data_IF_937459364020
#
_entry.id   IF_937459364020
#
_cell.length_a   1.000
_cell.length_b   1.000
_cell.length_c   1.000
_cell.angle_alpha   90.00
_cell.angle_beta   90.00
_cell.angle_gamma   90.00
#
_symmetry.space_group_name_H-M   'P 1'
#
loop_
_entity.id
_entity.type
_entity.pdbx_description
1 polymer ?
#
# COMPACT_ATOMS: atom_id res chain seq x y z
N UNK A 1 -9.83 16.14 -10.78
CA UNK A 1 -10.75 16.45 -10.06
C UNK A 1 -10.31 16.75 -8.15
N UNK A 2 -11.01 18.48 -8.10
CA UNK A 2 -10.72 18.86 -6.78
C UNK A 2 -11.68 18.20 -5.85
N UNK A 3 -11.08 17.18 -4.96
CA UNK A 3 -11.98 16.50 -3.80
C UNK A 3 -11.68 17.67 -2.98
N UNK A 4 -13.44 17.71 -3.04
CA UNK A 4 -13.68 18.81 -1.36
C UNK A 4 -13.37 18.68 -0.22
N UNK A 5 -12.30 19.53 0.18
CA UNK A 5 -11.35 19.07 1.32
C UNK A 5 -11.89 18.74 2.66
N UNK A 6 -13.24 18.66 2.96
CA UNK A 6 -14.30 18.20 3.59
C UNK A 6 -14.08 16.73 3.19
N UNK A 7 -14.61 16.13 2.13
CA UNK A 7 -14.59 14.87 1.78
C UNK A 7 -13.59 13.89 2.19
N UNK A 8 -12.60 14.31 1.47
CA UNK A 8 -10.96 14.10 2.06
C UNK A 8 -10.53 13.90 3.56
N UNK A 9 -11.25 14.90 4.59
CA UNK A 9 -10.99 14.66 5.57
C UNK A 9 -11.82 13.55 6.51
N UNK A 10 -13.10 13.27 6.17
CA UNK A 10 -14.15 12.39 6.02
C UNK A 10 -13.81 11.11 5.80
N UNK A 11 -13.15 10.50 4.87
CA UNK A 11 -12.86 9.76 4.57
C UNK A 11 -10.96 8.93 5.10
N UNK A 12 -10.57 9.77 5.30
CA UNK A 12 -9.16 10.09 6.52
C UNK A 12 -9.56 9.21 7.89
N UNK A 13 -10.90 10.12 8.29
CA UNK A 13 -11.29 9.49 9.71
C UNK A 13 -11.88 8.26 9.85
N UNK A 14 -12.49 8.06 8.50
CA UNK A 14 -12.84 6.82 8.59
C UNK A 14 -12.19 5.43 8.35
N UNK A 15 -11.35 5.95 7.40
CA UNK A 15 -9.81 5.30 7.07
C UNK A 15 -9.28 5.22 8.37
N UNK A 16 -8.77 6.22 9.26
CA UNK A 16 -8.49 5.66 10.63
C UNK A 16 -9.23 4.94 11.66
N UNK A 17 -10.40 4.81 11.68
CA UNK A 17 -11.59 3.96 12.59
C UNK A 17 -11.41 2.65 12.01
N UNK A 18 -11.57 2.20 10.40
CA UNK A 18 -11.25 1.17 10.09
C UNK A 18 -10.10 -0.08 9.99
N UNK A 19 -9.04 1.01 9.97
CA UNK A 19 -7.90 0.28 10.33
C UNK A 19 -7.48 -0.06 11.41
N UNK A 20 -7.74 1.13 12.57
CA UNK A 20 -7.77 0.85 13.70
C UNK A 20 -8.54 -0.29 14.25
N UNK A 21 -10.06 -0.52 13.96
CA UNK A 21 -11.04 -1.65 14.69
C UNK A 21 -10.10 -2.81 13.20
N UNK A 22 -9.41 -3.10 12.50
CA UNK A 22 -8.78 -4.40 11.88
C UNK A 22 -7.74 -4.58 12.87
N UNK A 23 -6.83 -4.15 13.08
CA UNK A 23 -5.49 -3.92 13.85
C UNK A 23 -5.99 -4.49 15.26
N UNK A 24 -6.36 -3.59 16.02
CA UNK A 24 -7.08 -3.73 17.18
C UNK A 24 -8.18 -4.80 17.32
N UNK A 25 -9.08 -4.91 17.14
CA UNK A 25 -10.11 -5.70 17.24
C UNK A 25 -10.15 -7.19 16.91
N UNK A 26 -8.96 -7.08 15.75
CA UNK A 26 -8.73 -8.72 15.44
C UNK A 26 -6.97 -8.81 15.44
N UNK A 27 -6.62 -8.33 14.75
CA UNK A 27 -5.35 -9.02 14.91
C UNK A 27 -5.00 -8.95 16.15
N UNK A 28 -4.67 -8.24 16.93
CA UNK A 28 -4.21 -7.85 18.57
C UNK A 28 -4.90 -8.96 19.28
N UNK A 29 -6.47 -8.87 19.19
CA UNK A 29 -7.21 -9.68 20.32
C UNK A 29 -6.67 -11.43 19.92
N UNK A 30 -6.17 -11.20 18.63
CA UNK A 30 -5.91 -12.77 17.97
C UNK A 30 -4.55 -13.09 18.15
N UNK A 31 -3.61 -12.24 18.71
CA UNK A 31 -2.06 -12.21 19.03
C UNK A 31 -1.50 -12.59 17.56
N UNK A 32 -2.54 -11.65 16.44
CA UNK A 32 -1.92 -11.64 14.90
C UNK A 32 -0.69 -10.81 15.16
N UNK A 33 0.89 -10.91 14.40
CA UNK A 33 1.88 -9.79 14.28
C UNK A 33 1.29 -8.89 13.25
N UNK A 34 0.82 -7.58 13.42
CA UNK A 34 0.94 -6.37 12.53
C UNK A 34 2.08 -5.94 12.30
N UNK A 35 2.72 -5.51 11.24
CA UNK A 35 3.68 -5.06 10.68
C UNK A 35 3.72 -3.18 10.66
N UNK A 36 5.26 -2.96 10.42
CA UNK A 36 5.28 -1.49 10.50
C UNK A 36 5.22 -1.15 12.06
N UNK A 37 5.17 0.25 12.38
CA UNK A 37 5.39 0.81 13.41
C UNK A 37 4.07 0.45 14.34
N UNK A 38 3.28 0.26 13.48
CA UNK A 38 1.90 -0.26 14.81
C UNK A 38 2.24 -1.90 15.54
N UNK A 39 2.78 -2.31 14.44
CA UNK A 39 3.75 -3.84 15.05
C UNK A 39 4.77 -3.84 15.97
N UNK A 40 5.69 -2.91 16.12
CA UNK A 40 6.34 -2.73 17.46
C UNK A 40 5.15 -2.41 18.37
N UNK A 41 4.68 -0.95 18.45
CA UNK A 41 3.26 -0.64 18.95
C UNK A 41 2.50 -2.02 19.64
N UNK A 42 2.12 -3.01 19.25
CA UNK A 42 1.49 -4.08 19.48
C UNK A 42 2.57 -5.39 19.77
N UNK A 43 3.04 -5.42 20.35
CA UNK A 43 4.66 -5.63 20.70
C UNK A 43 4.75 -5.31 22.51
N UNK A 44 4.66 -3.74 22.46
CA UNK A 44 4.52 -3.17 23.33
C UNK A 44 3.54 -2.80 24.40
N UNK A 45 2.78 -3.23 23.84
CA UNK A 45 1.21 -3.32 24.52
C UNK A 45 1.10 -4.67 24.76
N UNK A 46 1.28 -5.95 24.14
CA UNK A 46 1.35 -7.01 24.71
C UNK A 46 2.43 -7.32 25.86
N UNK A 47 3.88 -6.93 25.94
CA UNK A 47 4.53 -7.02 26.83
C UNK A 47 4.88 -6.49 28.00
N UNK A 48 4.32 -4.88 27.59
CA UNK A 48 4.20 -3.82 29.11
C UNK A 48 3.00 -3.29 29.27
N UNK A 49 1.98 -3.44 28.23
CA UNK A 49 0.71 -3.19 29.00
C UNK A 49 0.41 -1.68 28.41
N UNK A 50 1.36 -0.64 27.50
CA UNK A 50 1.35 0.51 26.92
C UNK A 50 0.48 0.56 25.80
N UNK A 51 -0.39 1.37 26.04
CA UNK A 51 -1.25 1.92 24.86
C UNK A 51 -0.95 2.17 23.67
N UNK A 52 -1.40 1.51 22.84
CA UNK A 52 -0.62 1.35 21.45
C UNK A 52 -0.85 2.73 20.47
N UNK A 53 -2.11 3.56 20.47
CA UNK A 53 -1.81 4.60 20.26
C UNK A 53 -0.98 5.96 20.92
N UNK A 54 -0.37 5.42 22.51
CA UNK A 54 0.34 6.60 22.81
C UNK A 54 2.14 6.10 22.39
N UNK A 55 2.42 4.62 22.16
CA UNK A 55 3.40 4.35 21.63
C UNK A 55 3.54 4.56 20.03
N UNK A 56 2.94 4.51 19.57
CA UNK A 56 2.63 5.01 17.97
C UNK A 56 3.54 6.68 18.17
N UNK A 57 2.30 7.06 18.52
CA UNK A 57 2.58 8.66 18.64
C UNK A 57 4.08 9.43 19.33
N UNK A 58 4.31 8.48 20.85
CA UNK A 58 6.43 8.77 20.85
C UNK A 58 7.13 8.15 19.72
N UNK A 59 6.77 6.94 19.23
CA UNK A 59 7.77 6.40 18.61
C UNK A 59 8.06 7.23 16.96
N UNK A 60 6.52 7.92 15.97
CA UNK A 60 6.46 8.68 15.47
C UNK A 60 7.07 9.98 15.62
N UNK A 61 7.25 10.30 16.70
CA UNK A 61 7.51 12.21 16.64
C UNK A 61 8.97 12.37 16.29
N UNK A 62 10.41 11.27 16.88
CA UNK A 62 11.71 11.18 16.09
C UNK A 62 11.28 11.37 14.41
N UNK A 63 10.90 10.75 14.30
CA UNK A 63 10.98 9.78 12.83
C UNK A 63 10.00 11.09 12.28
N UNK A 64 9.31 11.56 12.34
CA UNK A 64 8.18 12.79 11.59
C UNK A 64 9.55 14.30 11.79
N UNK A 65 10.47 14.48 13.39
CA UNK A 65 10.83 15.36 12.93
C UNK A 65 11.96 15.14 12.17
N UNK A 66 12.44 14.33 11.64
CA UNK A 66 13.76 13.75 11.02
C UNK A 66 13.68 14.08 9.59
N UNK A 67 12.33 13.47 9.22
CA UNK A 67 11.95 13.57 7.74
C UNK A 67 10.63 14.56 7.74
N UNK A 68 10.83 15.50 8.13
CA UNK A 68 9.78 16.69 8.14
C UNK A 68 10.16 17.81 6.86
N UNK A 69 11.57 17.87 6.75
CA UNK A 69 12.04 18.94 5.62
C UNK A 69 12.16 17.94 4.34
N UNK A 70 12.02 16.22 3.94
CA UNK A 70 11.82 15.41 3.15
C UNK A 70 10.70 15.50 2.45
N UNK A 71 9.38 15.27 3.45
CA UNK A 71 8.23 14.91 2.95
C UNK A 71 6.80 16.36 2.68
N UNK A 72 7.62 17.91 3.16
CA UNK A 72 6.49 18.57 3.10
C UNK A 72 5.60 18.47 4.30
N UNK A 73 5.07 20.08 4.23
CA UNK A 73 4.55 20.50 4.99
C UNK A 73 2.72 19.98 5.25
N UNK A 74 2.38 19.68 3.77
CA UNK A 74 1.36 18.98 4.14
C UNK A 74 0.78 17.79 4.13
N UNK A 75 1.82 17.00 3.90
CA UNK A 75 2.22 15.53 3.86
C UNK A 75 2.00 15.47 5.82
N UNK A 76 3.37 15.89 6.10
CA UNK A 76 2.97 16.14 7.48
C UNK A 76 1.99 16.49 8.65
N UNK A 77 1.46 17.80 8.20
CA UNK A 77 -0.50 18.05 8.70
C UNK A 77 -1.02 16.69 8.57
N UNK A 78 -1.07 16.36 7.33
CA UNK A 78 -2.49 14.95 7.44
C UNK A 78 -1.68 14.19 7.83
N UNK A 79 -0.78 13.29 8.46
CA UNK A 79 -0.21 12.04 8.86
C UNK A 79 -0.23 11.99 10.27
N UNK A 80 -0.09 13.51 10.93
CA UNK A 80 0.02 14.19 12.75
C UNK A 80 -1.68 13.83 12.58
N UNK A 81 -2.41 14.41 11.71
CA UNK A 81 -3.90 14.24 12.10
C UNK A 81 -4.80 12.43 12.26
N UNK A 82 -3.73 11.99 11.00
CA UNK A 82 -4.79 10.75 10.98
C UNK A 82 -3.56 10.09 12.14
N UNK A 83 -2.64 10.01 12.77
CA UNK A 83 -1.68 9.37 13.98
C UNK A 83 -2.29 9.63 15.21
N UNK A 84 -2.85 10.82 15.39
CA UNK A 84 -4.19 11.41 16.55
C UNK A 84 -4.69 10.53 16.66
N UNK A 85 -5.86 10.81 15.37
CA UNK A 85 -7.04 10.38 15.23
C UNK A 85 -7.13 8.20 15.81
N UNK A 86 -5.69 8.05 14.97
CA UNK A 86 -5.86 6.20 15.09
C UNK A 86 -5.34 6.25 16.59
N UNK A 87 -4.45 7.21 17.58
CA UNK A 87 -4.31 6.92 18.74
C UNK A 87 -5.84 6.89 19.66
N UNK A 88 -6.48 7.82 19.24
CA UNK A 88 -8.02 8.09 20.12
C UNK A 88 -8.96 6.66 19.99
N UNK A 89 -9.08 6.02 18.72
CA UNK A 89 -9.76 5.31 18.31
C UNK A 89 -9.21 3.95 18.98
N UNK A 90 -7.69 3.53 19.13
CA UNK A 90 -6.99 2.60 19.50
C UNK A 90 -6.83 2.36 21.22
N UNK A 91 -6.66 3.43 21.67
CA UNK A 91 -6.86 3.65 23.10
C UNK A 91 -7.81 3.83 24.26
N UNK A 92 -8.94 4.47 23.43
CA UNK A 92 -10.09 4.69 24.11
C UNK A 92 -11.24 4.62 23.33
N UNK A 93 -11.38 3.78 21.84
CA UNK A 93 -12.77 3.70 22.06
C UNK A 93 -13.18 2.08 21.23
N UNK A 94 -12.12 2.01 21.18
CA UNK A 94 -11.36 0.57 20.49
C UNK A 94 -12.19 -0.57 21.78
N UNK A 95 -10.85 -0.24 22.96
CA UNK A 95 -11.60 -1.11 24.26
C UNK A 95 -12.95 -1.12 24.64
N UNK A 96 -13.64 -0.08 24.42
CA UNK A 96 -14.82 -0.29 24.64
C UNK A 96 -15.76 -1.13 24.05
N UNK A 97 -15.27 -1.60 23.05
CA UNK A 97 -15.89 -2.10 21.45
C UNK A 97 -15.48 -3.91 22.25
N UNK A 98 -16.60 -4.78 21.73
CA UNK A 98 -15.99 -6.01 21.52
C UNK A 98 -14.95 -6.35 20.28
N UNK A 99 -13.88 -7.33 21.11
CA UNK A 99 -12.86 -7.79 20.32
C UNK A 99 -13.55 -9.20 20.01
N UNK A 100 -12.85 -9.72 19.00
CA UNK A 100 -12.84 -11.01 17.98
C UNK A 100 -12.14 -12.18 18.90
N UNK A 101 -13.34 -12.99 19.46
CA UNK A 101 -12.36 -13.92 20.24
C UNK A 101 -12.89 -15.30 19.44
N UNK A 102 -12.63 -15.36 18.28
CA UNK A 102 -12.56 -16.80 17.28
C UNK A 102 -11.30 -16.85 17.21
N UNK A 103 -11.50 -17.85 15.96
CA UNK A 103 -10.09 -18.82 15.33
C UNK A 103 -9.30 -17.76 15.13
N UNK A 104 -7.98 -17.73 14.91
CA UNK A 104 -6.95 -17.00 14.56
C UNK A 104 -6.63 -16.86 13.30
N UNK A 105 -6.80 -17.42 12.34
CA UNK A 105 -6.79 -17.53 11.10
C UNK A 105 -7.92 -16.79 10.47
N UNK A 106 -9.28 -16.71 10.89
CA UNK A 106 -10.46 -15.81 10.81
C UNK A 106 -9.89 -14.50 11.35
N UNK A 107 -9.88 -14.52 12.32
CA UNK A 107 -8.77 -13.07 12.79
C UNK A 107 -7.87 -12.43 11.95
N UNK A 108 -7.00 -13.02 10.90
CA UNK A 108 -6.04 -12.84 10.37
C UNK A 108 -6.55 -12.31 9.33
N UNK A 109 -7.32 -12.71 8.34
CA UNK A 109 -8.06 -12.86 7.14
C UNK A 109 -8.93 -11.49 7.18
N UNK A 110 -10.01 -11.54 7.88
CA UNK A 110 -10.84 -10.25 8.67
C UNK A 110 -9.67 -8.89 9.17
N UNK A 111 -9.35 -9.51 9.81
CA UNK A 111 -8.32 -8.21 10.26
C UNK A 111 -7.29 -7.86 8.90
N UNK A 112 -6.96 -8.35 8.24
CA UNK A 112 -6.16 -8.21 7.01
C UNK A 112 -7.01 -7.67 6.13
N UNK A 113 -8.20 -8.01 6.03
CA UNK A 113 -9.02 -6.98 5.20
C UNK A 113 -9.27 -5.76 5.60
N UNK A 114 -10.09 -5.53 6.80
CA UNK A 114 -10.54 -4.43 7.23
C UNK A 114 -9.73 -3.58 7.40
N UNK A 115 -8.29 -4.22 8.17
CA UNK A 115 -7.01 -3.17 8.26
C UNK A 115 -6.53 -2.65 6.85
N UNK A 116 -6.75 -3.19 5.98
CA UNK A 116 -6.04 -3.26 4.63
C UNK A 116 -7.05 -1.97 3.87
N UNK A 117 -8.48 -2.29 3.58
CA UNK A 117 -9.39 -0.94 3.49
C UNK A 117 -9.49 0.32 4.18
N UNK A 118 -9.10 -0.29 5.58
CA UNK A 118 -8.71 1.22 6.08
C UNK A 118 -7.47 1.98 5.58
N UNK A 119 -6.24 1.39 5.95
CA UNK A 119 -5.21 1.93 5.20
C UNK A 119 -4.98 2.32 3.51
N UNK A 120 -5.57 1.96 2.96
CA UNK A 120 -5.78 2.24 1.68
C UNK A 120 -6.45 3.64 1.47
N UNK A 121 -7.75 3.95 2.25
CA UNK A 121 -8.51 5.22 2.21
C UNK A 121 -7.29 6.07 3.05
N UNK A 122 -7.03 5.81 3.65
CA UNK A 122 -5.74 6.88 4.59
C UNK A 122 -4.33 6.90 3.51
N UNK A 123 -4.17 6.09 2.88
CA UNK A 123 -2.78 6.41 1.58
C UNK A 123 -3.03 7.02 0.43
N UNK A 124 -4.81 6.58 -0.07
CA UNK A 124 -5.57 7.52 -1.16
C UNK A 124 -5.33 9.13 -0.67
N UNK A 125 -5.47 9.29 0.52
CA UNK A 125 -5.80 10.64 0.79
C UNK A 125 -4.37 11.75 1.46
N UNK A 126 -3.96 10.85 1.89
CA UNK A 126 -2.41 11.05 2.70
C UNK A 126 -0.79 10.92 1.69
N UNK A 127 -1.15 10.27 1.01
CA UNK A 127 -0.07 9.98 0.10
C UNK A 127 0.64 8.52 1.18
N UNK A 128 0.45 8.46 2.21
CA UNK A 128 0.85 7.11 3.63
C UNK A 128 1.50 7.54 4.61
N UNK A 129 1.03 6.85 5.61
CA UNK A 129 1.72 6.96 7.37
C UNK A 129 3.12 6.13 7.50
N UNK A 130 3.95 5.81 6.23
CA UNK A 130 5.03 5.17 7.09
C UNK A 130 6.00 5.99 6.72
N UNK A 131 6.32 6.48 8.21
CA UNK A 131 7.41 7.92 7.73
C UNK A 131 8.66 7.14 7.40
N UNK A 132 9.24 6.11 8.21
CA UNK A 132 10.57 5.41 8.34
C UNK A 132 10.72 4.96 6.32
N UNK A 133 9.45 4.08 5.87
CA UNK A 133 9.52 4.02 4.42
C UNK A 133 9.80 4.93 3.52
N UNK A 134 8.99 6.16 3.59
CA UNK A 134 8.99 7.42 2.62
C UNK A 134 10.29 8.28 2.94
N UNK A 135 10.84 8.05 4.45
CA UNK A 135 12.19 8.60 4.56
C UNK A 135 13.38 8.10 4.05
N UNK A 136 13.45 6.79 4.02
CA UNK A 136 14.41 5.93 3.29
C UNK A 136 14.32 6.13 1.57
N UNK A 137 13.10 5.81 1.10
CA UNK A 137 12.59 6.57 -0.36
C UNK A 137 13.47 7.60 -0.79
N UNK A 138 13.37 8.96 -0.20
CA UNK A 138 13.30 10.43 -0.39
C UNK A 138 15.20 10.40 -0.16
N UNK A 139 15.80 9.47 0.56
CA UNK A 139 17.05 9.17 0.48
C UNK A 139 18.41 8.35 -0.25
N UNK A 140 17.28 7.75 -0.56
CA UNK A 140 17.58 6.62 -1.97
C UNK A 140 16.10 6.16 -2.75
N UNK A 141 16.94 7.18 -3.87
CA UNK A 141 15.25 6.80 -4.52
C UNK A 141 15.49 5.77 -5.49
N UNK A 142 16.53 5.43 -5.55
CA UNK A 142 17.05 4.12 -6.99
C UNK A 142 16.24 2.75 -6.10
N UNK A 143 15.68 2.93 -4.53
CA UNK A 143 15.32 1.46 -4.14
C UNK A 143 13.87 1.84 -4.38
N UNK A 144 13.72 0.32 -4.45
CA UNK A 144 12.34 -0.23 -5.35
C UNK A 144 11.43 0.13 -3.54
N UNK A 145 10.24 0.96 -3.75
CA UNK A 145 9.51 0.85 -2.61
C UNK A 145 9.04 -0.30 -1.83
N UNK A 146 8.54 -0.95 -2.78
CA UNK A 146 8.32 -2.41 -2.37
C UNK A 146 9.35 -3.47 -1.39
N UNK A 147 10.52 -3.22 -1.80
CA UNK A 147 11.84 -4.00 -0.80
C UNK A 147 11.90 -3.67 0.57
N UNK A 148 11.83 -1.78 0.59
CA UNK A 148 11.92 -1.16 2.03
C UNK A 148 10.62 -1.40 2.93
N UNK A 149 9.37 -1.51 2.43
CA UNK A 149 8.53 -1.94 2.56
C UNK A 149 8.05 -3.23 3.00
N UNK A 150 8.43 -4.35 2.74
CA UNK A 150 8.84 -5.85 2.94
C UNK A 150 10.08 -5.97 3.75
N UNK A 151 11.09 -5.36 3.78
CA UNK A 151 11.91 -5.66 4.40
C UNK A 151 11.82 -5.33 6.01
N UNK A 152 11.11 -4.10 6.08
CA UNK A 152 10.43 -3.44 7.23
C UNK A 152 9.77 -4.70 7.79
N UNK A 153 8.58 -4.70 7.16
CA UNK A 153 7.29 -5.79 7.68
C UNK A 153 7.89 -6.86 8.31
N UNK A 154 8.90 -7.64 7.76
CA UNK A 154 9.87 -8.64 7.59
C UNK A 154 10.45 -8.85 8.97
N UNK A 155 10.94 -7.93 9.39
CA UNK A 155 11.78 -7.61 10.66
C UNK A 155 11.57 -7.50 11.55
N UNK A 156 9.96 -6.93 11.86
CA UNK A 156 8.92 -6.79 12.99
C UNK A 156 7.89 -7.82 12.96
N UNK A 157 8.01 -8.84 11.60
CA UNK A 157 7.61 -9.94 11.90
C UNK A 157 8.38 -10.83 12.63
N UNK A 158 9.89 -10.99 12.38
CA UNK A 158 10.38 -11.92 13.14
C UNK A 158 10.73 -11.44 14.17
N UNK A 159 11.05 -10.05 14.63
CA UNK A 159 11.14 -9.86 16.06
C UNK A 159 9.65 -9.91 16.64
N UNK A 160 8.66 -10.28 16.37
CA UNK A 160 7.44 -10.38 17.33
C UNK A 160 7.83 -12.03 17.35
N UNK A 161 7.89 -12.64 16.46
CA UNK A 161 8.14 -14.55 16.87
C UNK A 161 9.47 -14.84 17.67
N UNK A 162 10.36 -13.96 17.70
CA UNK A 162 11.53 -14.05 18.63
C UNK A 162 10.96 -13.55 19.68
N UNK A 163 10.50 -12.83 20.10
CA UNK A 163 10.25 -12.11 21.29
C UNK A 163 8.83 -13.19 22.18
N UNK A 164 8.29 -14.00 21.37
CA UNK A 164 7.00 -14.73 21.86
C UNK A 164 7.32 -15.76 21.98
N UNK A 165 8.47 -16.20 21.05
CA UNK A 165 8.87 -17.60 20.68
C UNK A 165 7.79 -18.65 19.88
N UNK A 166 6.59 -18.16 19.29
CA UNK A 166 5.48 -18.51 18.52
C UNK A 166 5.85 -18.53 17.01
N UNK A 167 6.33 -19.43 16.60
CA UNK A 167 6.48 -19.88 15.09
C UNK A 167 5.39 -19.71 14.02
N UNK A 168 3.90 -19.52 15.00
CA UNK A 168 2.73 -19.69 14.07
C UNK A 168 2.38 -18.57 13.51
N UNK A 169 3.01 -17.43 15.01
CA UNK A 169 2.99 -15.69 14.83
C UNK A 169 3.55 -15.61 13.55
N UNK A 170 4.82 -15.91 12.97
CA UNK A 170 5.46 -15.49 11.61
C UNK A 170 4.77 -15.45 10.98
N UNK A 171 4.20 -16.96 10.78
CA UNK A 171 3.27 -17.91 9.14
C UNK A 171 2.16 -16.59 9.01
N UNK A 172 1.66 -16.18 10.25
CA UNK A 172 0.32 -15.77 10.42
C UNK A 172 0.54 -13.93 10.42
N UNK A 173 1.83 -13.68 10.54
CA UNK A 173 1.98 -12.34 10.55
C UNK A 173 2.38 -11.80 8.77
N UNK A 174 3.23 -12.90 8.15
CA UNK A 174 3.52 -12.74 6.88
C UNK A 174 1.66 -12.96 5.77
N UNK A 175 0.81 -13.72 6.30
CA UNK A 175 -0.26 -14.02 6.17
C UNK A 175 -1.32 -12.71 5.69
N UNK A 176 -1.34 -11.77 7.14
CA UNK A 176 -2.09 -10.48 7.24
C UNK A 176 -1.36 -9.87 6.66
N UNK A 177 0.20 -9.64 6.76
CA UNK A 177 0.37 -8.44 5.64
C UNK A 177 0.65 -8.41 4.01
N UNK A 178 0.18 -9.81 3.86
CA UNK A 178 -0.01 -10.35 2.38
C UNK A 178 -1.29 -9.86 1.61
N UNK A 179 -2.31 -10.09 2.73
CA UNK A 179 -3.54 -9.94 2.79
C UNK A 179 -4.10 -8.29 2.46
N UNK A 180 -3.35 -7.47 3.40
CA UNK A 180 -3.25 -6.37 3.93
C UNK A 180 -2.52 -5.34 2.58
N UNK A 181 -1.50 -5.79 2.16
CA UNK A 181 -0.64 -5.39 0.82
C UNK A 181 -1.67 -5.95 -0.16
N UNK A 182 -1.98 -6.62 -0.63
CA UNK A 182 -3.47 -7.37 -1.51
C UNK A 182 -4.15 -6.13 -1.51
N UNK A 183 -5.11 -5.78 -1.05
CA UNK A 183 -6.51 -4.97 -0.99
C UNK A 183 -5.87 -3.56 -0.97
N UNK A 184 -4.73 -3.04 0.08
CA UNK A 184 -4.34 -1.66 -0.49
C UNK A 184 -3.92 -1.12 -1.92
N UNK A 185 -2.91 -2.33 -2.47
CA UNK A 185 -3.16 -2.59 -3.94
C UNK A 185 -4.14 -2.60 -4.85
N UNK A 186 -5.25 -3.32 -4.76
CA UNK A 186 -6.17 -3.76 -5.26
C UNK A 186 -7.17 -1.93 -5.20
N UNK A 187 -7.13 -1.26 -4.16
CA UNK A 187 -8.16 -0.16 -3.95
C UNK A 187 -7.54 1.06 -4.57
N UNK A 188 -5.99 0.75 -4.25
CA UNK A 188 -5.58 2.47 -4.97
C UNK A 188 -5.11 1.94 -6.20
N UNK A 189 -4.88 0.87 -7.03
CA UNK A 189 -4.61 1.00 -8.57
C UNK A 189 -5.92 0.10 -8.86
N UNK A 190 -6.80 -0.40 -8.15
CA UNK A 190 -8.23 -0.93 -9.27
C UNK A 190 -8.01 -2.69 -9.66
N UNK A 191 -9.31 -2.67 -9.92
CA UNK A 191 -9.31 -4.47 -10.40
C UNK A 191 -8.33 -4.59 -11.85
N UNK A 192 -8.41 -3.50 -12.44
CA UNK A 192 -7.82 -2.96 -13.90
C UNK A 192 -6.49 -1.97 -14.36
N UNK A 193 -5.50 -3.00 -13.96
CA UNK A 193 -4.16 -2.33 -14.27
C UNK A 193 -4.06 -2.19 -16.05
N UNK A 194 -4.19 -1.14 -16.24
CA UNK A 194 -4.41 -0.46 -17.74
C UNK A 194 -2.47 -0.85 -18.07
N UNK A 195 -2.07 -1.00 -18.74
CA UNK A 195 -0.44 -0.85 -19.63
C UNK A 195 -0.59 -0.16 -20.58
N UNK A 196 0.54 0.78 -21.22
CA UNK A 196 0.67 1.26 -22.39
C UNK A 196 1.52 0.36 -22.76
N UNK A 197 1.23 -0.35 -24.18
CA UNK A 197 2.16 -0.83 -25.40
C UNK A 197 3.07 0.17 -26.32
N UNK A 198 3.71 0.37 -26.17
CA UNK A 198 4.44 1.23 -27.13
C UNK A 198 5.19 0.23 -28.39
N UNK A 199 4.84 -0.02 -29.26
CA UNK A 199 5.43 -0.76 -30.30
C UNK A 199 6.39 0.18 -31.42
N UNK A 200 8.06 0.19 -31.58
CA UNK A 200 8.26 0.95 -32.80
C UNK A 200 8.22 -0.03 -33.56
N UNK A 201 7.67 0.04 -34.88
CA UNK A 201 7.72 -0.83 -36.21
C UNK A 201 8.23 -0.18 -37.50
N UNK A 202 8.44 -0.17 -38.69
CA UNK A 202 8.36 0.03 -39.69
C UNK A 202 7.14 0.43 -40.78
N UNK A 203 6.28 -0.52 -40.16
CA UNK A 203 4.41 -0.62 -40.52
C UNK A 203 3.51 -0.06 -39.12
N UNK A 204 3.52 1.00 -39.36
CA UNK A 204 2.26 1.11 -38.01
C UNK A 204 1.12 0.83 -38.43
N UNK A 205 0.29 0.71 -39.59
CA UNK A 205 -0.56 0.19 -40.09
C UNK A 205 -1.27 -1.16 -39.77
N UNK A 206 0.40 -1.76 -40.33
CA UNK A 206 -0.44 -3.49 -40.15
C UNK A 206 -0.23 -4.11 -38.85
N UNK A 207 0.46 -3.43 -37.95
CA UNK A 207 0.48 -3.33 -36.38
C UNK A 207 -0.40 -2.72 -35.47
N UNK A 208 -1.67 -1.58 -36.25
CA UNK A 208 -2.58 -1.64 -35.78
C UNK A 208 -3.52 -2.32 -35.89
N UNK A 209 -3.72 -3.27 -37.36
CA UNK A 209 -4.45 -3.83 -37.77
C UNK A 209 -4.54 -5.57 -37.02
N UNK A 210 -3.44 -6.25 -36.29
CA UNK A 210 -3.08 -6.87 -35.32
C UNK A 210 -3.33 -6.71 -34.23
N UNK A 211 -3.23 -5.41 -33.45
CA UNK A 211 -3.65 -4.99 -32.23
C UNK A 211 -4.79 -5.14 -32.34
N UNK A 212 -6.02 -4.54 -33.36
CA UNK A 212 -7.34 -4.80 -33.30
C UNK A 212 -7.77 -5.82 -33.60
N UNK A 213 -6.96 -6.72 -34.05
CA UNK A 213 -7.64 -8.34 -34.47
C UNK A 213 -7.51 -8.93 -33.38
N UNK A 214 -6.44 -8.91 -32.46
CA UNK A 214 -6.13 -9.99 -31.07
C UNK A 214 -6.77 -9.46 -30.00
N UNK A 215 -6.54 -7.90 -29.63
CA UNK A 215 -7.20 -7.41 -28.47
C UNK A 215 -8.37 -6.38 -28.38
N UNK A 216 -9.02 -6.73 -29.52
CA UNK A 216 -9.90 -5.25 -29.67
C UNK A 216 -9.93 -4.14 -29.23
N UNK A 217 -8.90 -3.40 -29.48
CA UNK A 217 -8.21 -2.22 -28.53
C UNK A 217 -8.19 -1.50 -30.06
N UNK A 218 -8.08 0.20 -29.76
CA UNK A 218 -8.11 1.20 -30.95
C UNK A 218 -6.34 1.14 -30.49
N UNK A 219 -6.01 2.11 -31.52
CA UNK A 219 -4.25 2.01 -31.03
C UNK A 219 -4.00 3.45 -31.82
N UNK A 220 -3.08 4.07 -31.44
CA UNK A 220 -2.40 5.47 -31.86
C UNK A 220 -1.32 5.40 -32.81
N UNK A 221 -1.21 6.26 -33.88
CA UNK A 221 0.61 6.17 -34.71
C UNK A 221 0.65 7.79 -34.22
N UNK A 222 2.24 7.52 -33.87
CA UNK A 222 3.02 8.77 -33.90
C UNK A 222 4.23 8.45 -34.49
N UNK A 223 4.49 9.71 -35.28
CA UNK A 223 5.73 9.18 -36.36
C UNK A 223 6.83 9.94 -35.80
N UNK A 224 7.34 9.08 -35.58
CA UNK A 224 9.79 9.10 -35.28
C UNK A 224 10.30 9.58 -35.87
N UNK A 225 11.45 9.70 -35.53
CA UNK A 225 12.71 9.01 -36.20
C UNK A 225 13.93 8.38 -35.28
N UNK A 226 14.30 6.80 -35.67
CA UNK A 226 15.19 6.78 -35.17
C UNK A 226 16.65 6.99 -34.90
N UNK A 227 16.81 6.93 -33.62
CA UNK A 227 17.56 8.08 -33.10
C UNK A 227 19.49 7.66 -33.40
N UNK A 228 19.63 6.24 -33.98
CA UNK A 228 20.79 5.87 -34.85
C UNK A 228 20.92 6.04 -35.90
N UNK A 229 19.62 5.76 -36.53
CA UNK A 229 19.81 6.07 -38.36
C UNK A 229 19.18 7.53 -38.84
N UNK A 230 18.40 8.20 -38.18
CA UNK A 230 17.79 8.83 -38.44
C UNK A 230 16.49 8.13 -39.47
N UNK A 231 16.34 7.09 -39.75
CA UNK A 231 15.38 6.74 -40.25
C UNK A 231 13.64 6.44 -39.87
N UNK A 232 13.03 7.60 -40.56
CA UNK A 232 11.59 7.19 -40.24
C UNK A 232 10.72 5.80 -39.45
N UNK A 233 10.04 6.13 -38.89
CA UNK A 233 9.51 5.11 -37.79
C UNK A 233 8.32 5.50 -37.30
N UNK A 234 7.59 4.27 -37.32
CA UNK A 234 5.79 4.47 -36.58
C UNK A 234 5.90 4.18 -34.99
N UNK A 235 5.20 4.65 -34.59
CA UNK A 235 5.55 4.10 -32.53
C UNK A 235 3.90 3.92 -32.32
N UNK A 236 3.62 2.56 -32.51
CA UNK A 236 2.55 2.43 -31.88
C UNK A 236 1.67 2.54 -30.43
N UNK A 237 1.02 3.37 -29.80
CA UNK A 237 0.46 3.15 -28.29
C UNK A 237 -0.89 2.48 -28.47
N UNK A 238 -0.83 1.91 -27.55
CA UNK A 238 -2.12 0.80 -26.93
C UNK A 238 -2.43 1.03 -25.72
N UNK A 239 -3.83 1.08 -25.08
CA UNK A 239 -3.92 1.29 -24.01
C UNK A 239 -4.68 -0.15 -23.91
N UNK A 240 -3.86 -1.66 -22.77
CA UNK A 240 -4.29 -2.36 -22.83
C UNK A 240 -4.27 -3.42 -21.81
N UNK A 241 -5.25 -4.27 -21.01
CA UNK A 241 -4.85 -5.45 -20.31
C UNK A 241 -3.39 -6.14 -19.82
N UNK A 242 -3.04 -6.49 -18.51
CA UNK A 242 -1.66 -7.39 -19.20
C UNK A 242 -2.15 -8.71 -19.49
N UNK A 243 -3.30 -9.07 -19.85
CA UNK A 243 -3.40 -10.35 -20.39
C UNK A 243 -3.62 -9.98 -22.20
N UNK A 244 -4.00 -8.85 -22.78
CA UNK A 244 -4.02 -8.29 -24.18
C UNK A 244 -2.78 -7.60 -24.06
N UNK A 245 -2.08 -7.56 -23.59
CA UNK A 245 -0.30 -7.04 -23.60
C UNK A 245 0.27 -8.45 -24.26
N UNK A 246 0.16 -9.67 -23.46
CA UNK A 246 0.64 -10.96 -23.74
C UNK A 246 0.67 -11.04 -25.42
N UNK A 247 -1.08 -10.72 -25.52
CA UNK A 247 -1.59 -11.41 -26.76
C UNK A 247 -0.71 -10.56 -28.24
N UNK A 248 -0.96 -9.37 -27.78
CA UNK A 248 -0.41 -8.26 -28.84
C UNK A 248 0.87 -8.12 -28.64
N UNK A 249 2.19 -8.47 -27.97
CA UNK A 249 3.56 -9.23 -28.24
C UNK A 249 3.64 -10.35 -29.15
N UNK A 250 2.64 -11.72 -28.87
CA UNK A 250 2.71 -12.57 -29.57
C UNK A 250 2.55 -12.46 -30.78
N UNK A 251 1.57 -11.55 -31.49
CA UNK A 251 1.48 -11.04 -32.88
C UNK A 251 1.66 -10.39 -33.34
N UNK A 252 2.52 -9.42 -32.54
CA UNK A 252 3.60 -8.21 -33.28
C UNK A 252 5.21 -8.67 -33.57
N UNK A 253 5.27 -9.63 -33.29
CA UNK A 253 6.63 -10.34 -32.91
C UNK A 253 6.71 -11.23 -34.58
#
# INVERSE_FOLDING_TARGET
MTKNKYTNLLLQTLGCFISAAGIYSFAVAAEVPVTGIAGICAILYRLFGIPMGLSNVLINIPIILCTYKLLGRSFFIRSVYCMVLFAIFTDYLLPLMPVYQGDRLLATICGGVVGGIGDALIYMNTGGLDFITMGIKARHPHLPFGNITFAAALAVILLNGAVFQDVDSIIYGIMFNFIVSAVINKMMFGFSSSMLAMIVTDDGKAACAEIDRVADRGSTILQGHGGYGGQPKDVVLCACSNKQLYEIEHAVQ
#
